data_IF_873644606110
#
_entry.id   IF_873644606110
#
_cell.length_a   1.000
_cell.length_b   1.000
_cell.length_c   1.000
_cell.angle_alpha   90.00
_cell.angle_beta   90.00
_cell.angle_gamma   90.00
#
_symmetry.space_group_name_H-M   'P 1'
#
loop_
_entity.id
_entity.type
_entity.pdbx_description
1 polymer ?
#
# COMPACT_ATOMS: atom_id res chain seq x y z
N UNK A 1 -29.77 -13.44 11.97
CA UNK A 1 -28.56 -12.12 11.85
C UNK A 1 -27.50 -12.51 11.92
N UNK A 2 -26.06 -12.66 11.49
CA UNK A 2 -24.79 -13.12 11.96
C UNK A 2 -24.58 -12.72 13.37
N UNK A 3 -24.24 -13.19 14.23
CA UNK A 3 -23.57 -12.52 15.65
C UNK A 3 -21.81 -12.95 15.53
N UNK A 4 -22.05 -11.54 16.30
CA UNK A 4 -20.23 -12.00 16.55
C UNK A 4 -19.51 -11.48 18.19
N UNK A 5 -18.69 -12.09 18.18
CA UNK A 5 -18.46 -11.66 20.15
C UNK A 5 -17.14 -10.79 19.73
N UNK A 6 -17.11 -9.43 20.68
CA UNK A 6 -16.49 -8.75 20.91
C UNK A 6 -16.08 -8.74 22.36
N UNK A 7 -15.01 -9.03 23.22
CA UNK A 7 -14.52 -9.27 24.74
C UNK A 7 -15.95 -10.24 25.51
N UNK A 8 -15.89 -11.30 24.19
CA UNK A 8 -16.86 -12.11 25.04
C UNK A 8 -18.76 -11.89 25.17
N UNK A 9 -18.58 -10.09 24.32
CA UNK A 9 -19.68 -9.60 24.34
C UNK A 9 -20.87 -9.94 23.32
N UNK A 10 -22.05 -10.74 22.96
CA UNK A 10 -22.19 -10.78 21.76
C UNK A 10 -22.70 -9.19 21.17
N UNK A 11 -22.44 -9.09 20.12
CA UNK A 11 -23.09 -8.12 18.88
C UNK A 11 -23.11 -8.60 17.42
N UNK A 12 -24.73 -8.70 17.43
CA UNK A 12 -25.61 -8.31 16.38
C UNK A 12 -25.82 -7.89 15.10
N UNK A 13 -25.08 -8.36 13.95
CA UNK A 13 -24.97 -7.33 12.97
C UNK A 13 -26.06 -7.66 11.59
N UNK A 14 -26.26 -7.20 10.63
CA UNK A 14 -27.50 -7.01 9.17
C UNK A 14 -26.00 -8.42 8.82
N UNK A 15 -26.51 -8.86 7.68
CA UNK A 15 -25.63 -10.00 6.82
C UNK A 15 -24.84 -9.55 6.19
N UNK A 16 -24.85 -7.96 5.60
CA UNK A 16 -24.14 -7.28 4.62
C UNK A 16 -22.90 -6.71 5.32
N UNK A 17 -23.30 -6.23 6.42
CA UNK A 17 -21.97 -5.84 7.17
C UNK A 17 -21.16 -6.93 8.07
N UNK A 18 -21.53 -7.70 8.18
CA UNK A 18 -21.02 -8.77 8.35
C UNK A 18 -19.96 -9.79 7.17
N UNK A 19 -20.05 -9.56 6.25
CA UNK A 19 -19.50 -10.07 4.89
C UNK A 19 -18.23 -8.79 4.80
N UNK A 20 -19.05 -7.42 5.01
CA UNK A 20 -17.87 -6.56 4.79
C UNK A 20 -16.93 -6.85 5.79
N UNK A 21 -17.23 -6.84 7.52
CA UNK A 21 -16.32 -7.06 8.48
C UNK A 21 -15.53 -7.91 8.49
N UNK A 22 -15.82 -9.52 7.61
CA UNK A 22 -14.65 -10.38 7.78
C UNK A 22 -13.58 -10.21 6.70
N UNK A 23 -14.15 -9.53 5.78
CA UNK A 23 -12.85 -8.56 5.08
C UNK A 23 -12.09 -7.53 5.20
N UNK A 24 -12.52 -6.70 5.92
CA UNK A 24 -11.65 -5.80 7.20
C UNK A 24 -11.45 -6.12 7.87
N UNK A 25 -11.27 -6.85 8.81
CA UNK A 25 -10.30 -7.69 9.99
C UNK A 25 -8.81 -7.55 9.42
N UNK A 26 -9.07 -8.42 8.75
CA UNK A 26 -7.32 -8.74 8.09
C UNK A 26 -6.70 -6.96 7.73
N UNK A 27 -7.26 -6.38 7.61
CA UNK A 27 -6.51 -4.64 7.28
C UNK A 27 -6.80 -4.56 9.03
N UNK A 28 -7.33 -4.51 9.82
CA UNK A 28 -7.04 -3.98 10.89
C UNK A 28 -5.99 -5.28 12.15
N UNK A 29 -4.92 -5.86 11.03
CA UNK A 29 -4.72 -7.29 12.17
C UNK A 29 -5.87 -7.98 12.93
N UNK A 30 -6.53 -8.16 12.61
CA UNK A 30 -7.69 -9.17 13.23
C UNK A 30 -8.08 -10.36 12.25
N UNK A 31 -8.86 -11.18 13.36
CA UNK A 31 -9.49 -12.21 12.87
C UNK A 31 -10.58 -12.89 13.57
N UNK A 32 -11.72 -13.80 12.57
CA UNK A 32 -12.23 -14.11 13.12
C UNK A 32 -12.18 -15.53 13.35
N UNK A 33 -12.27 -16.13 15.09
CA UNK A 33 -12.29 -17.76 14.73
C UNK A 33 -13.79 -18.01 14.33
N UNK A 34 -13.32 -19.52 14.35
CA UNK A 34 -14.59 -20.18 14.39
C UNK A 34 -16.21 -20.42 14.76
N UNK A 35 -15.63 -19.38 16.30
CA UNK A 35 -16.48 -19.38 16.88
C UNK A 35 -17.47 -17.91 17.17
N UNK A 36 -16.85 -16.96 15.86
CA UNK A 36 -17.47 -15.96 15.98
C UNK A 36 -16.58 -15.19 16.59
N UNK A 37 -15.55 -14.90 17.11
CA UNK A 37 -14.88 -13.67 17.73
C UNK A 37 -13.85 -13.71 17.85
N UNK A 38 -13.45 -11.91 17.85
CA UNK A 38 -12.73 -10.72 17.14
C UNK A 38 -11.54 -11.42 17.79
N UNK A 39 -10.42 -11.89 17.08
CA UNK A 39 -8.83 -12.01 18.11
C UNK A 39 -8.11 -11.24 16.88
N UNK A 40 -6.86 -11.14 17.92
CA UNK A 40 -5.46 -10.66 17.55
C UNK A 40 -4.51 -11.14 16.68
N UNK A 41 -4.77 -11.07 14.90
CA UNK A 41 -4.21 -12.35 14.24
C UNK A 41 -2.56 -12.12 13.93
N UNK A 42 -1.99 -11.46 15.04
CA UNK A 42 -0.49 -11.63 14.44
C UNK A 42 -0.03 -11.64 16.11
N UNK A 43 -0.76 -12.56 16.81
CA UNK A 43 -0.19 -13.12 18.30
C UNK A 43 0.85 -13.95 18.04
N UNK A 44 1.79 -13.75 18.89
CA UNK A 44 3.04 -14.53 18.67
C UNK A 44 3.96 -13.84 17.83
N UNK A 45 3.65 -12.77 16.97
CA UNK A 45 4.75 -12.68 15.92
C UNK A 45 5.54 -10.96 17.12
N UNK A 46 6.88 -11.05 16.84
CA UNK A 46 7.81 -10.43 17.51
C UNK A 46 8.63 -9.30 16.76
N UNK A 47 8.50 -7.67 16.86
CA UNK A 47 9.27 -7.02 15.98
C UNK A 47 9.94 -6.00 16.73
N UNK A 48 11.12 -6.48 16.29
CA UNK A 48 12.25 -5.35 17.06
C UNK A 48 12.43 -4.48 16.18
N UNK A 49 12.34 -3.38 17.12
CA UNK A 49 12.34 -1.74 16.63
C UNK A 49 13.73 -1.16 16.92
N UNK A 50 14.35 -0.33 16.22
CA UNK A 50 15.55 0.26 16.23
C UNK A 50 15.11 2.01 16.26
N UNK A 51 15.27 2.30 17.47
CA UNK A 51 15.02 3.93 17.50
C UNK A 51 15.90 4.47 18.74
N UNK A 52 15.56 5.50 18.42
CA UNK A 52 16.34 6.95 19.55
C UNK A 52 15.18 7.05 20.18
N UNK A 53 13.91 6.76 20.06
CA UNK A 53 12.72 7.59 20.52
C UNK A 53 12.00 6.63 21.09
N UNK A 54 11.86 5.97 22.03
CA UNK A 54 11.36 4.75 22.78
C UNK A 54 9.75 5.06 23.10
N UNK A 55 9.20 6.28 22.93
CA UNK A 55 7.50 6.67 23.35
C UNK A 55 7.16 6.39 21.53
N UNK A 56 7.74 6.07 20.72
CA UNK A 56 7.37 5.90 19.50
C UNK A 56 6.76 4.72 19.36
N UNK A 57 7.94 3.36 20.10
CA UNK A 57 7.90 2.10 20.46
C UNK A 57 6.03 1.93 21.13
N UNK A 58 6.34 2.34 22.40
CA UNK A 58 5.30 2.80 23.41
C UNK A 58 3.72 2.75 22.69
N UNK A 59 3.88 3.85 22.21
CA UNK A 59 2.52 4.54 21.43
C UNK A 59 2.50 3.62 20.67
N UNK A 60 2.92 2.86 19.28
CA UNK A 60 2.62 2.01 18.32
C UNK A 60 2.20 0.83 19.15
N UNK A 61 2.89 0.18 20.16
CA UNK A 61 2.21 -0.93 21.23
C UNK A 61 1.16 -0.33 21.51
N UNK A 62 0.46 0.55 21.61
CA UNK A 62 -0.90 0.99 22.27
C UNK A 62 -1.83 0.81 21.51
N UNK A 63 -1.79 1.30 20.00
CA UNK A 63 -2.52 1.49 19.08
C UNK A 63 -2.65 0.38 18.67
N UNK A 64 -1.22 -0.94 18.86
CA UNK A 64 -1.58 -2.15 18.18
C UNK A 64 -2.14 -3.19 19.00
N UNK A 65 -2.65 -2.53 20.35
CA UNK A 65 -2.58 -4.11 21.11
C UNK A 65 -3.89 -5.39 21.06
N UNK A 66 -4.86 -4.32 20.30
CA UNK A 66 -5.25 -5.31 20.02
C UNK A 66 -5.44 -6.59 18.60
N UNK A 67 -4.23 -6.44 17.88
CA UNK A 67 -3.66 -7.50 16.90
C UNK A 67 -2.98 -8.22 17.67
N UNK A 68 -2.61 -8.18 19.31
CA UNK A 68 -1.48 -9.26 19.94
C UNK A 68 -0.30 -9.35 19.59
N UNK A 69 0.11 -8.10 18.48
CA UNK A 69 1.77 -8.46 18.22
C UNK A 69 2.26 -7.33 19.23
N UNK A 70 3.93 -7.80 19.57
CA UNK A 70 4.60 -7.47 20.24
C UNK A 70 6.28 -6.58 19.77
N UNK A 71 6.20 -5.53 20.20
CA UNK A 71 6.73 -4.33 19.63
C UNK A 71 7.92 -3.99 20.96
N UNK A 72 8.87 -4.71 20.41
CA UNK A 72 10.50 -4.29 20.76
C UNK A 72 11.53 -3.53 20.96
N UNK A 73 12.05 -2.80 21.24
CA UNK A 73 13.31 -1.80 21.23
C UNK A 73 14.84 -3.21 20.48
N UNK A 74 15.29 -2.69 19.84
CA UNK A 74 16.24 -3.59 19.00
C UNK A 74 17.43 -3.26 19.47
N UNK A 75 18.28 -4.11 20.09
CA UNK A 75 19.87 -4.04 19.35
C UNK A 75 19.99 -4.34 18.05
N UNK A 76 21.83 -3.88 17.91
CA UNK A 76 22.14 -3.84 16.50
C UNK A 76 21.93 -5.34 15.53
N UNK A 77 21.65 -6.45 16.40
CA UNK A 77 22.25 -7.84 15.54
C UNK A 77 20.44 -8.20 15.36
N UNK A 78 19.83 -7.88 15.82
CA UNK A 78 18.48 -8.42 16.29
C UNK A 78 16.93 -7.15 15.66
N UNK A 79 17.62 -6.83 14.69
CA UNK A 79 16.51 -5.60 14.02
C UNK A 79 15.91 -5.65 12.81
N UNK A 80 14.10 -5.77 13.03
CA UNK A 80 13.61 -5.73 11.98
C UNK A 80 13.31 -4.41 11.16
N UNK A 81 13.36 -3.27 11.70
CA UNK A 81 12.91 -2.15 11.17
C UNK A 81 13.93 -1.01 12.16
N UNK A 82 14.46 -0.28 11.24
CA UNK A 82 15.07 1.09 11.62
C UNK A 82 14.04 2.39 11.63
N UNK A 83 13.34 3.55 12.34
CA UNK A 83 12.64 4.00 12.89
C UNK A 83 13.06 5.18 13.38
N UNK A 84 13.33 6.17 12.65
CA UNK A 84 13.19 7.70 13.46
C UNK A 84 12.37 8.71 13.37
N UNK A 85 12.78 9.84 14.35
CA UNK A 85 11.09 10.79 14.33
C UNK A 85 12.31 12.26 14.43
N UNK A 86 11.75 13.20 13.54
CA UNK A 86 12.40 14.38 13.42
C UNK A 86 10.74 15.73 13.39
N UNK A 87 10.69 16.25 14.50
CA UNK A 87 10.00 17.44 14.55
C UNK A 87 10.45 18.35 13.87
N UNK A 88 10.19 17.83 12.77
CA UNK A 88 10.30 18.91 11.58
C UNK A 88 9.33 18.93 10.23
N UNK A 89 8.48 19.90 9.87
CA UNK A 89 7.86 20.10 8.33
C UNK A 89 8.27 20.54 7.39
N UNK A 90 9.71 20.54 7.15
CA UNK A 90 10.23 20.71 5.81
C UNK A 90 10.90 20.05 5.19
N UNK A 91 10.41 18.74 5.19
CA UNK A 91 10.53 17.51 4.39
C UNK A 91 9.66 16.89 4.38
N UNK A 92 9.47 15.83 2.96
CA UNK A 92 7.95 15.09 3.44
C UNK A 92 7.71 14.22 4.85
N UNK A 93 6.27 14.06 5.18
CA UNK A 93 6.11 13.17 6.16
C UNK A 93 6.64 11.85 6.51
N UNK A 94 6.86 11.26 5.50
CA UNK A 94 7.48 10.08 5.59
C UNK A 94 8.45 9.75 4.89
N UNK A 95 9.89 9.55 5.08
CA UNK A 95 10.67 8.96 4.11
C UNK A 95 11.31 7.56 4.52
N UNK A 96 11.21 6.52 2.99
CA UNK A 96 11.55 5.44 2.99
C UNK A 96 12.96 5.53 2.77
N UNK A 97 14.47 4.95 3.13
CA UNK A 97 15.73 4.80 2.68
C UNK A 97 16.02 3.40 2.40
N UNK A 98 16.06 3.30 1.25
CA UNK A 98 17.02 1.94 0.69
C UNK A 98 18.76 2.38 0.22
N UNK A 99 19.60 1.57 0.19
CA UNK A 99 20.74 2.01 -0.09
C UNK A 99 21.12 2.59 -0.76
N UNK A 100 20.21 2.89 -2.46
CA UNK A 100 20.21 3.43 -3.49
C UNK A 100 19.52 4.54 -3.62
N UNK A 101 18.18 4.73 -2.86
CA UNK A 101 16.81 5.84 -3.14
C UNK A 101 16.17 5.89 -1.87
N UNK A 102 15.95 7.39 -1.74
CA UNK A 102 14.92 8.13 -0.76
C UNK A 102 13.36 7.96 -1.56
N UNK A 103 12.82 7.50 -0.44
CA UNK A 103 11.27 7.53 -1.13
C UNK A 103 10.36 7.97 -0.34
N UNK A 104 10.08 9.25 -1.44
CA UNK A 104 9.14 10.18 -0.06
C UNK A 104 7.45 9.74 -0.74
N UNK A 105 6.86 9.89 0.82
CA UNK A 105 5.37 9.39 1.07
C UNK A 105 4.76 10.65 1.82
N UNK A 106 3.83 10.50 1.27
CA UNK A 106 3.05 11.75 1.21
C UNK A 106 1.09 10.97 1.85
N UNK A 107 0.74 11.21 2.95
CA UNK A 107 -0.63 11.06 3.33
C UNK A 107 -1.49 11.42 2.04
N UNK A 108 -2.81 10.25 2.07
CA UNK A 108 -3.50 10.25 0.94
C UNK A 108 -4.96 10.03 2.12
N UNK A 109 -5.57 11.11 2.24
CA UNK A 109 -6.97 11.23 3.07
C UNK A 109 -8.16 10.60 2.01
N UNK A 110 -7.72 11.07 0.84
CA UNK A 110 -8.77 10.78 -0.34
C UNK A 110 -9.13 9.33 -0.64
N UNK A 111 -10.46 8.56 -0.28
CA UNK A 111 -11.06 7.82 -0.83
C UNK A 111 -10.98 7.71 -2.28
N UNK A 112 -9.42 7.55 -3.11
CA UNK A 112 -9.45 6.86 -4.56
C UNK A 112 -9.92 5.33 -3.97
N UNK A 113 -9.92 5.21 -5.31
CA UNK A 113 -10.64 4.00 -5.64
C UNK A 113 -10.35 2.26 -5.28
N UNK A 114 -9.00 2.44 -4.35
CA UNK A 114 -8.36 1.66 -3.50
C UNK A 114 -8.48 1.65 -2.30
N UNK A 115 -9.29 0.81 -1.82
CA UNK A 115 -10.06 0.95 -0.36
C UNK A 115 -8.92 0.82 0.53
N UNK A 116 -7.70 -0.16 0.50
CA UNK A 116 -6.91 -0.84 1.01
C UNK A 116 -6.06 0.40 1.29
N UNK A 117 -5.47 1.21 0.34
CA UNK A 117 -5.21 2.84 0.66
C UNK A 117 -5.54 3.91 1.56
N UNK A 118 -6.68 3.84 1.56
CA UNK A 118 -7.65 4.56 2.36
C UNK A 118 -7.46 4.50 3.84
N UNK A 119 -7.26 3.08 4.09
CA UNK A 119 -7.17 2.17 5.63
C UNK A 119 -6.02 2.41 5.70
N UNK A 120 -4.95 2.64 5.02
CA UNK A 120 -3.46 2.85 5.59
C UNK A 120 -3.13 4.19 4.66
N UNK A 121 -3.93 4.92 4.76
CA UNK A 121 -3.76 6.88 4.01
C UNK A 121 -2.32 6.51 3.08
N UNK A 122 -2.39 5.85 2.38
CA UNK A 122 -1.69 5.52 0.96
C UNK A 122 -0.27 5.06 1.25
N UNK A 123 -0.06 4.69 2.36
CA UNK A 123 1.34 4.11 2.45
C UNK A 123 1.48 2.81 2.31
N UNK A 124 2.67 2.49 0.98
CA UNK A 124 2.57 1.95 0.74
C UNK A 124 4.61 1.02 0.94
N UNK A 125 4.83 0.06 0.78
CA UNK A 125 6.47 -0.54 1.58
C UNK A 125 6.76 -1.16 0.05
N UNK A 126 8.12 -0.69 -0.46
CA UNK A 126 8.78 -1.26 -1.55
C UNK A 126 8.48 -2.80 -1.39
N UNK A 127 9.13 -3.54 -2.27
CA UNK A 127 9.12 -5.02 -2.32
C UNK A 127 10.56 -5.63 -1.08
N UNK A 128 10.31 -6.00 -0.54
CA UNK A 128 11.24 -6.67 0.79
C UNK A 128 12.29 -7.33 -0.46
N UNK A 129 13.93 -6.26 0.27
CA UNK A 129 15.08 -6.91 -0.26
C UNK A 129 16.31 -6.44 0.59
N UNK A 130 15.73 -5.38 1.75
CA UNK A 130 16.60 -4.90 2.57
C UNK A 130 16.19 -4.02 3.70
N UNK A 131 17.46 -3.75 4.60
CA UNK A 131 16.36 -2.99 6.19
C UNK A 131 16.12 -1.62 5.57
N UNK A 132 14.98 -1.18 6.11
CA UNK A 132 14.41 -0.33 5.81
C UNK A 132 14.46 1.04 6.73
N UNK A 133 15.48 2.04 6.00
CA UNK A 133 15.57 3.16 7.49
C UNK A 133 14.17 4.20 7.18
N UNK A 134 13.33 4.24 8.11
CA UNK A 134 11.94 4.99 7.73
C UNK A 134 11.93 6.44 8.85
N UNK A 135 12.02 7.30 8.17
CA UNK A 135 12.27 8.73 8.83
C UNK A 135 10.65 9.20 8.65
N UNK A 136 9.82 9.36 9.88
CA UNK A 136 9.09 10.45 10.08
C UNK A 136 8.91 12.36 10.33
N UNK A 137 8.74 13.25 9.74
CA UNK A 137 9.01 14.06 9.58
C UNK A 137 7.62 15.06 10.19
N UNK A 138 7.76 14.96 11.21
CA UNK A 138 6.23 15.72 11.51
C UNK A 138 6.10 16.02 13.04
N UNK A 139 5.33 17.21 13.29
CA UNK A 139 5.10 17.90 14.57
C UNK A 139 4.96 17.21 15.88
N UNK A 140 4.37 15.55 15.70
CA UNK A 140 3.49 15.58 16.69
C UNK A 140 4.54 13.75 16.67
N UNK A 141 4.94 13.24 17.30
CA UNK A 141 5.41 11.45 17.76
C UNK A 141 4.16 10.57 17.65
N UNK A 142 2.40 11.09 18.14
CA UNK A 142 1.49 10.89 18.05
C UNK A 142 1.04 10.09 16.16
N UNK A 143 1.37 11.09 15.80
CA UNK A 143 1.40 11.30 14.24
C UNK A 143 2.31 9.90 13.63
N UNK A 144 3.41 10.06 14.11
CA UNK A 144 4.95 9.50 13.61
C UNK A 144 4.02 7.84 14.25
N UNK A 145 3.30 7.46 15.25
CA UNK A 145 3.24 6.30 15.87
C UNK A 145 2.29 5.58 15.14
N UNK A 146 1.23 6.76 14.77
CA UNK A 146 0.00 5.85 13.80
C UNK A 146 0.73 5.61 12.37
N UNK A 147 1.47 6.53 12.09
CA UNK A 147 2.16 5.54 10.79
C UNK A 147 2.93 4.57 10.73
N UNK A 148 3.77 4.61 11.34
CA UNK A 148 4.24 3.18 11.99
C UNK A 148 3.22 2.14 12.30
N UNK A 149 2.02 2.37 13.12
CA UNK A 149 1.41 1.01 13.42
C UNK A 149 0.69 1.02 11.85
N UNK A 150 0.37 1.81 11.04
CA UNK A 150 0.24 1.32 9.64
C UNK A 150 1.39 0.19 8.96
N UNK A 151 2.40 1.02 8.94
CA UNK A 151 3.50 0.35 8.34
C UNK A 151 3.81 -1.43 9.17
N UNK A 152 3.69 -1.70 10.53
CA UNK A 152 3.80 -2.69 10.76
C UNK A 152 2.92 -3.60 10.65
N UNK A 153 1.55 -3.12 10.44
CA UNK A 153 0.42 -3.84 9.88
C UNK A 153 0.31 -4.20 8.84
N UNK A 154 0.72 -3.37 7.29
CA UNK A 154 1.10 -3.57 5.95
C UNK A 154 2.84 -4.53 6.11
N UNK A 155 3.41 -4.62 6.49
CA UNK A 155 4.72 -5.35 7.07
C UNK A 155 4.52 -6.50 7.01
N UNK A 156 3.54 -7.24 7.91
CA UNK A 156 3.23 -7.81 8.78
C UNK A 156 1.57 -8.96 7.33
N UNK A 157 1.23 -8.04 6.67
CA UNK A 157 0.12 -8.70 6.51
C UNK A 157 0.52 -9.17 5.26
N UNK A 158 1.00 -9.70 4.72
CA UNK A 158 1.45 -10.28 3.16
C UNK A 158 0.60 -10.39 2.13
N UNK A 159 -0.59 -11.10 2.39
CA UNK A 159 -1.70 -11.48 1.83
C UNK A 159 -2.82 -10.87 2.08
N UNK A 160 -3.20 -9.92 2.15
CA UNK A 160 -4.59 -9.42 2.50
C UNK A 160 -5.39 -9.97 1.41
N UNK A 161 -6.85 -9.92 1.73
CA UNK A 161 -7.51 -10.82 1.24
C UNK A 161 -8.14 -9.26 -0.27
N UNK A 162 -8.51 -9.70 -0.95
CA UNK A 162 -9.34 -8.67 -1.66
C UNK A 162 -10.63 -7.77 -1.38
N UNK A 163 -10.05 -6.31 -1.25
CA UNK A 163 -10.75 -5.87 -0.53
C UNK A 163 -11.96 -5.07 -1.61
N UNK A 164 -13.21 -5.27 -1.52
CA UNK A 164 -14.50 -4.49 -2.40
C UNK A 164 -14.63 -2.67 -2.11
N UNK A 165 -14.94 -2.16 -3.16
CA UNK A 165 -15.41 -0.87 -2.79
C UNK A 165 -16.55 -1.02 -1.73
N UNK A 166 -16.46 -0.33 -0.75
CA UNK A 166 -17.73 -0.38 0.38
C UNK A 166 -18.10 1.55 0.27
N UNK A 167 -19.40 1.58 0.78
CA UNK A 167 -19.59 3.15 1.55
C UNK A 167 -19.46 3.63 2.02
N UNK A 168 -18.63 4.62 2.37
CA UNK A 168 -18.04 5.14 3.25
C UNK A 168 -18.71 5.35 4.80
N UNK A 169 -20.02 5.46 4.36
CA UNK A 169 -21.10 4.93 5.80
C UNK A 169 -21.21 3.93 6.14
N UNK A 170 -21.05 2.89 5.04
CA UNK A 170 -20.96 1.02 5.95
C UNK A 170 -19.56 1.27 6.61
N UNK A 171 -18.42 1.94 6.56
CA UNK A 171 -16.99 1.51 6.88
C UNK A 171 -17.18 2.58 8.50
N UNK A 172 -17.40 3.70 8.11
CA UNK A 172 -17.94 4.22 9.54
C UNK A 172 -18.55 3.44 10.55
N UNK A 173 -19.52 3.43 10.55
CA UNK A 173 -20.60 1.99 11.08
C UNK A 173 -19.52 1.10 11.88
N UNK A 174 -19.06 0.29 10.77
CA UNK A 174 -17.94 -0.73 11.45
C UNK A 174 -16.43 -0.48 12.25
N UNK A 175 -16.00 0.94 11.74
CA UNK A 175 -15.78 1.78 12.89
C UNK A 175 -16.23 2.04 14.29
N UNK A 176 -17.14 2.55 14.08
CA UNK A 176 -17.92 3.16 15.42
C UNK A 176 -18.01 1.99 16.38
N UNK A 177 -19.14 1.12 15.40
CA UNK A 177 -19.61 0.11 16.31
C UNK A 177 -19.44 -1.66 16.57
N UNK A 178 -17.98 -1.96 15.91
CA UNK A 178 -17.12 -2.83 15.70
C UNK A 178 -15.82 -2.66 16.60
N UNK A 179 -14.49 -1.87 15.71
CA UNK A 179 -13.64 -1.72 16.16
C UNK A 179 -13.62 -0.48 17.09
N UNK A 180 -14.10 0.26 17.58
CA UNK A 180 -14.16 0.67 18.47
C UNK A 180 -14.38 0.44 19.76
N UNK A 181 -14.93 -0.66 19.65
CA UNK A 181 -15.63 -1.35 20.53
C UNK A 181 -14.14 -2.45 21.07
N UNK A 182 -13.57 -3.01 20.27
CA UNK A 182 -11.94 -3.70 20.62
C UNK A 182 -10.95 -2.68 20.39
N UNK A 183 -10.94 -1.75 20.11
CA UNK A 183 -9.54 -0.69 20.74
C UNK A 183 -9.93 0.71 20.01
N UNK A 184 -10.81 1.58 20.83
CA UNK A 184 -10.76 2.84 20.92
C UNK A 184 -9.47 3.75 20.25
N UNK A 185 -8.12 3.18 20.72
CA UNK A 185 -7.11 4.18 20.06
C UNK A 185 -7.01 4.10 18.79
N UNK A 186 -7.41 3.06 18.28
CA UNK A 186 -6.81 2.40 16.83
C UNK A 186 -7.82 3.22 16.11
N UNK A 187 -9.09 2.69 16.29
CA UNK A 187 -10.54 3.27 15.76
C UNK A 187 -10.59 5.05 15.27
N UNK A 188 -10.04 5.81 16.22
CA UNK A 188 -10.00 7.18 15.94
C UNK A 188 -9.30 7.89 14.88
N UNK A 189 -8.35 6.64 14.63
CA UNK A 189 -7.35 7.17 13.44
C UNK A 189 -8.09 6.66 11.95
N UNK A 190 -8.81 5.55 12.12
CA UNK A 190 -9.70 5.17 11.10
C UNK A 190 -10.49 5.54 9.80
N UNK A 191 -10.92 7.29 10.59
CA UNK A 191 -11.91 8.29 10.30
C UNK A 191 -11.05 9.30 9.60
N UNK A 192 -11.51 9.59 8.74
CA UNK A 192 -10.94 11.17 8.22
C UNK A 192 -11.27 12.68 9.92
N UNK A 193 -10.36 12.88 10.06
CA UNK A 193 -11.04 14.19 11.18
C UNK A 193 -10.72 15.31 10.59
N UNK A 194 -11.82 15.97 10.82
CA UNK A 194 -11.60 17.51 10.38
C UNK A 194 -10.55 18.19 10.64
N UNK A 195 -9.67 17.73 11.48
CA UNK A 195 -9.06 18.42 12.81
C UNK A 195 -7.40 17.91 12.27
N UNK A 196 -7.12 16.69 11.28
CA UNK A 196 -5.93 16.89 10.72
C UNK A 196 -5.38 18.10 9.99
N UNK A 197 -4.11 18.47 10.85
CA UNK A 197 -3.72 19.54 10.02
C UNK A 197 -3.38 20.15 8.44
N UNK A 198 -4.05 20.75 7.52
CA UNK A 198 -3.88 20.73 6.08
C UNK A 198 -2.51 21.20 6.56
N UNK A 199 -1.64 20.19 6.32
CA UNK A 199 -0.02 20.53 6.14
C UNK A 199 0.23 20.49 4.97
N UNK A 200 0.72 22.22 4.54
CA UNK A 200 1.06 22.49 3.63
C UNK A 200 2.54 22.04 3.16
N UNK A 201 2.30 21.00 2.75
CA UNK A 201 3.64 20.43 2.26
C UNK A 201 4.49 21.09 1.31
N UNK A 202 6.11 21.01 1.15
CA UNK A 202 6.97 21.59 0.43
C UNK A 202 6.49 20.94 -1.09
N UNK A 203 6.57 21.91 -2.33
CA UNK A 203 5.41 21.52 -3.61
C UNK A 203 7.05 20.41 -4.03
N UNK A 204 6.90 19.57 -4.04
CA UNK A 204 7.57 18.39 -4.35
C UNK A 204 8.42 19.07 -5.96
N UNK A 205 10.09 19.45 -6.31
CA UNK A 205 10.50 19.66 -7.52
C UNK A 205 9.77 18.99 -8.68
N UNK A 206 9.00 19.98 -9.65
CA UNK A 206 8.45 19.27 -10.55
C UNK A 206 9.31 18.06 -10.96
N UNK A 207 8.28 17.02 -11.57
CA UNK A 207 9.39 16.01 -11.74
C UNK A 207 10.25 16.34 -12.76
N UNK A 208 11.40 16.11 -12.98
CA UNK A 208 12.47 16.25 -14.59
C UNK A 208 11.88 15.37 -15.10
N UNK A 209 10.93 15.54 -16.34
CA UNK A 209 10.62 15.09 -17.20
C UNK A 209 12.05 14.00 -17.93
N UNK A 210 12.66 13.58 -17.71
CA UNK A 210 13.19 12.66 -18.44
C UNK A 210 13.33 12.93 -19.94
N UNK A 211 13.85 13.88 -20.42
CA UNK A 211 13.99 14.48 -21.54
C UNK A 211 13.97 12.63 -22.36
N UNK A 212 12.69 12.92 -22.67
CA UNK A 212 12.74 11.44 -24.18
C UNK A 212 14.03 12.32 -25.05
N UNK A 213 14.85 11.04 -24.77
CA UNK A 213 16.11 11.20 -26.26
C UNK A 213 15.13 10.64 -27.33
N UNK A 214 14.48 12.12 -27.91
CA UNK A 214 14.31 12.19 -29.12
C UNK A 214 15.10 11.24 -30.16
N UNK A 215 14.71 9.89 -30.54
CA UNK A 215 15.20 9.28 -31.76
C UNK A 215 15.03 10.58 -32.60
N UNK A 216 16.40 10.66 -33.54
CA UNK A 216 16.30 11.32 -34.68
C UNK A 216 15.84 10.30 -36.12
N UNK A 217 14.49 10.69 -36.06
CA UNK A 217 14.18 10.06 -36.98
C UNK A 217 13.94 11.07 -38.18
N UNK A 218 14.64 10.57 -39.42
CA UNK A 218 15.42 10.98 -39.97
C UNK A 218 14.66 11.25 -41.03
N UNK A 219 13.60 12.61 -41.24
CA UNK A 219 12.60 12.86 -42.65
C UNK A 219 13.63 12.37 -43.81
N UNK A 220 12.76 11.31 -44.23
CA UNK A 220 12.87 11.65 -45.84
C UNK A 220 11.42 11.60 -46.40
N UNK A 221 11.21 12.57 -46.99
CA UNK A 221 10.20 12.84 -48.40
C UNK A 221 9.12 11.31 -48.52
N UNK A 222 8.24 11.62 -48.29
CA UNK A 222 7.04 12.30 -49.07
C UNK A 222 6.49 11.19 -50.14
N UNK A 223 5.40 10.88 -50.18
CA UNK A 223 3.92 10.66 -51.22
C UNK A 223 2.95 9.79 -50.30
N UNK A 224 1.78 10.46 -50.71
CA UNK A 224 0.44 10.21 -50.44
C UNK A 224 0.16 9.28 -50.08
N UNK A 225 -1.36 9.27 -49.10
CA UNK A 225 -2.88 8.27 -49.45
C UNK A 225 -3.47 9.20 -48.89
N UNK A 226 -4.51 9.99 -49.53
CA UNK A 226 -6.00 9.92 -48.81
C UNK A 226 -6.29 9.80 -47.66
N UNK A 227 -7.02 10.22 -46.81
CA UNK A 227 -8.20 10.42 -46.55
C UNK A 227 -9.84 10.03 -46.72
N UNK A 228 -10.12 9.27 -46.00
CA UNK A 228 -12.32 9.13 -45.87
C UNK A 228 -12.09 8.15 -45.14
N UNK A 229 -13.04 8.54 -43.93
CA UNK A 229 -14.58 7.89 -43.72
C UNK A 229 -14.55 6.35 -43.19
N UNK A 230 -15.94 6.14 -42.09
CA UNK A 230 -16.19 5.36 -41.07
C UNK A 230 -16.74 4.39 -42.08
N UNK A 231 -17.04 3.21 -41.54
CA UNK A 231 -17.72 1.97 -41.53
C UNK A 231 -17.37 0.64 -42.57
N UNK A 232 -18.36 -0.10 -42.01
CA UNK A 232 -17.92 -1.04 -40.54
C UNK A 232 -17.84 -2.34 -40.22
N UNK A 233 -17.90 -2.74 -38.73
CA UNK A 233 -17.33 -3.75 -38.29
C UNK A 233 -17.99 -4.88 -38.97
N UNK A 234 -16.68 -6.07 -39.94
CA UNK A 234 -16.86 -7.06 -40.19
C UNK A 234 -16.23 -8.36 -38.48
N UNK A 235 -17.25 -9.18 -38.04
CA UNK A 235 -16.73 -10.20 -37.18
C UNK A 235 -15.85 -11.43 -38.08
N UNK A 236 -14.28 -10.95 -37.30
CA UNK A 236 -14.04 -12.56 -37.86
C UNK A 236 -13.55 -12.94 -36.71
N UNK A 237 -14.13 -14.13 -35.94
CA UNK A 237 -13.24 -14.31 -34.56
C UNK A 237 -12.14 -14.94 -34.54
N UNK A 238 -10.98 -14.21 -34.04
CA UNK A 238 -9.52 -14.86 -33.94
C UNK A 238 -9.48 -15.90 -32.94
N UNK A 239 -9.34 -17.21 -33.28
CA UNK A 239 -9.23 -18.34 -32.62
C UNK A 239 -7.56 -18.72 -32.34
N UNK A 240 -6.94 -18.05 -31.12
CA UNK A 240 -5.41 -18.67 -30.89
C UNK A 240 -4.87 -19.95 -31.42
N UNK A 241 -5.72 -21.16 -31.51
CA UNK A 241 -4.82 -22.59 -31.42
C UNK A 241 -4.89 -23.02 -32.93
N UNK A 242 -4.98 -22.29 -34.14
CA UNK A 242 -4.64 -22.73 -35.28
C UNK A 242 -2.99 -22.38 -35.55
N UNK A 243 -2.42 -23.24 -35.44
CA UNK A 243 -0.82 -22.86 -36.10
C UNK A 243 -0.92 -23.17 -37.87
N UNK A 244 -0.30 -21.70 -38.11
CA UNK A 244 -0.22 -21.49 -39.75
C UNK A 244 1.66 -21.93 -39.79
N UNK A 245 1.74 -22.91 -40.59
CA UNK A 245 3.04 -23.21 -40.72
C UNK A 245 3.74 -22.58 -42.15
N UNK A 246 4.57 -21.35 -41.68
CA UNK A 246 5.43 -20.94 -42.35
C UNK A 246 6.59 -21.18 -42.37
N UNK A 247 7.20 -21.45 -43.53
CA UNK A 247 8.35 -22.24 -44.12
C UNK A 247 9.70 -21.28 -43.93
N UNK A 248 10.66 -22.22 -43.33
CA UNK A 248 11.90 -21.73 -42.68
C UNK A 248 12.75 -20.59 -43.45
N UNK A 249 13.57 -19.36 -42.92
CA UNK A 249 14.56 -18.80 -43.64
C UNK A 249 15.37 -18.33 -42.03
N UNK A 250 16.69 -19.67 -41.85
CA UNK A 250 16.90 -19.41 -40.96
C UNK A 250 18.23 -18.27 -40.90
N UNK A 251 17.83 -16.82 -40.28
CA UNK A 251 19.08 -15.88 -40.08
C UNK A 251 20.04 -16.67 -39.08
N UNK A 252 20.97 -16.91 -39.69
CA UNK A 252 22.58 -16.97 -38.85
C UNK A 252 23.34 -15.72 -38.74
N UNK A 253 23.64 -14.89 -37.60
CA UNK A 253 23.91 -13.86 -37.34
C UNK A 253 25.55 -13.32 -37.60
N UNK A 254 26.56 -14.27 -38.10
CA UNK A 254 27.82 -14.10 -38.24
C UNK A 254 28.19 -14.60 -39.85
N UNK A 255 27.69 -13.59 -40.42
CA UNK A 255 28.37 -13.57 -42.03
C UNK A 255 29.33 -12.50 -42.31
N UNK A 256 30.35 -12.04 -42.32
CA UNK A 256 30.90 -11.61 -42.62
C UNK A 256 32.15 -11.49 -44.23
N UNK A 257 31.44 -10.33 -44.29
CA UNK A 257 31.64 -9.68 -46.03
C UNK A 257 33.10 -9.90 -46.58
N UNK A 258 34.01 -10.33 -47.06
CA UNK A 258 35.21 -10.40 -47.76
C UNK A 258 35.53 -9.44 -48.36
N UNK A 259 35.75 -8.43 -48.49
CA UNK A 259 36.39 -7.10 -49.98
C UNK A 259 37.55 -7.61 -50.43
N UNK A 260 37.40 -7.96 -51.87
CA UNK A 260 38.47 -8.56 -52.65
C UNK A 260 39.77 -8.12 -52.74
N UNK A 261 41.15 -8.35 -53.04
CA UNK A 261 41.81 -8.08 -53.67
C UNK A 261 42.47 -9.21 -54.35
#
# INVERSE_FOLDING_TARGET
MPTIYIHDQPFVLHRTAFDQLVKLLPYWGLQLTDDNKIIGALKGKRLFIKTHHQELISQANHLLKHTSIGLYPANDDQMDLIASYVNDSSEPFMTIKDTDRKYCLIPSYHLNVNQSRFIYKGIWIPKQNKKYHITFHCPSVYLASEWLSYLILLHQSKHLPFLPPFKQDSYNYLVDHVLNKVNPSFAAYQKPTKTQPEFLWPVLPPQQTLKSKKKRINKLKHDTIQAFKNEPMTTTTFNPFKKERSTSTKMNPFTKKKHDY
#
